data_IF_869288897373
#
_entry.id   IF_869288897373
#
_cell.length_a   1.000
_cell.length_b   1.000
_cell.length_c   1.000
_cell.angle_alpha   90.00
_cell.angle_beta   90.00
_cell.angle_gamma   90.00
#
_symmetry.space_group_name_H-M   'P 1'
#
loop_
_entity.id
_entity.type
_entity.pdbx_description
1 polymer ?
#
# COMPACT_ATOMS: atom_id res chain seq x y z
N UNK A 1 21.93 -22.33 -62.01
CA UNK A 1 20.79 -21.69 -62.00
C UNK A 1 19.90 -22.95 -61.09
N UNK A 2 19.30 -21.80 -60.15
CA UNK A 2 17.81 -22.27 -59.26
C UNK A 2 18.54 -21.52 -57.58
N UNK A 3 18.38 -20.71 -57.16
CA UNK A 3 18.34 -20.63 -55.88
C UNK A 3 16.93 -20.68 -54.96
N UNK A 4 16.89 -21.50 -54.01
CA UNK A 4 15.88 -22.02 -53.21
C UNK A 4 15.79 -21.71 -51.91
N UNK A 5 15.28 -20.16 -51.13
CA UNK A 5 15.37 -20.25 -49.92
C UNK A 5 14.07 -20.62 -49.14
N UNK A 6 13.91 -21.10 -48.00
CA UNK A 6 13.02 -22.19 -47.00
C UNK A 6 13.57 -21.14 -45.37
N UNK A 7 12.58 -20.23 -45.42
CA UNK A 7 12.68 -19.94 -43.96
C UNK A 7 11.48 -21.06 -43.06
N UNK A 8 12.28 -21.26 -41.63
CA UNK A 8 10.90 -21.84 -40.55
C UNK A 8 11.64 -21.92 -39.17
N UNK A 9 11.49 -21.50 -38.36
CA UNK A 9 10.62 -21.80 -36.90
C UNK A 9 11.22 -22.57 -36.05
N UNK A 10 11.43 -22.21 -34.71
CA UNK A 10 11.16 -22.74 -33.72
C UNK A 10 12.27 -23.80 -32.85
N UNK A 11 13.21 -23.35 -31.95
CA UNK A 11 12.68 -24.00 -30.41
C UNK A 11 13.48 -24.17 -29.51
N UNK A 12 13.69 -23.27 -28.23
CA UNK A 12 14.17 -23.96 -26.83
C UNK A 12 15.30 -24.20 -26.92
N UNK A 13 16.21 -23.26 -26.18
CA UNK A 13 17.37 -23.69 -25.21
C UNK A 13 16.88 -24.01 -23.08
N UNK A 14 16.70 -25.38 -23.27
CA UNK A 14 16.42 -25.53 -21.91
C UNK A 14 17.24 -25.09 -20.99
N UNK A 15 17.33 -24.93 -19.55
CA UNK A 15 17.64 -24.20 -18.73
C UNK A 15 18.48 -25.20 -18.17
N UNK A 16 19.84 -24.11 -17.55
CA UNK A 16 20.53 -24.76 -15.92
C UNK A 16 21.01 -23.19 -15.54
N UNK A 17 20.58 -22.69 -13.87
CA UNK A 17 20.49 -22.12 -13.83
C UNK A 17 21.74 -22.15 -12.87
N UNK A 18 23.02 -21.34 -12.57
CA UNK A 18 23.30 -21.21 -11.34
C UNK A 18 22.78 -20.38 -10.08
N UNK A 19 23.09 -20.80 -8.83
CA UNK A 19 22.59 -19.94 -8.23
C UNK A 19 22.45 -18.51 -7.44
N UNK A 20 22.08 -17.21 -7.86
CA UNK A 20 22.66 -16.48 -7.32
C UNK A 20 21.30 -15.98 -6.33
N UNK A 21 21.09 -15.96 -4.77
CA UNK A 21 22.26 -15.07 -4.43
C UNK A 21 20.96 -13.72 -4.77
N UNK A 22 19.78 -13.77 -4.31
CA UNK A 22 18.95 -12.45 -4.19
C UNK A 22 19.31 -11.51 -3.49
N UNK A 23 19.97 -10.27 -3.98
CA UNK A 23 20.30 -9.04 -3.12
C UNK A 23 19.03 -8.70 -2.36
N UNK A 24 19.27 -8.51 -1.13
CA UNK A 24 18.44 -7.69 -0.40
C UNK A 24 18.49 -6.26 -0.97
N UNK A 25 18.03 -5.36 -1.46
CA UNK A 25 18.52 -3.87 -1.12
C UNK A 25 17.99 -3.55 -0.43
N UNK A 26 18.62 -2.91 0.52
CA UNK A 26 18.37 -1.97 1.06
C UNK A 26 17.81 -0.91 1.92
N UNK A 27 17.14 -2.01 3.10
CA UNK A 27 16.11 -1.70 3.69
C UNK A 27 17.55 -0.68 4.90
N UNK A 28 17.85 0.61 5.31
CA UNK A 28 18.78 0.67 6.38
C UNK A 28 18.00 0.18 7.83
N UNK A 29 18.22 -0.56 8.70
CA UNK A 29 17.61 -0.84 9.96
C UNK A 29 17.89 0.48 10.73
N UNK A 30 16.50 1.18 10.98
CA UNK A 30 15.99 2.22 11.85
C UNK A 30 16.66 1.85 12.96
N UNK A 31 17.77 2.51 13.35
CA UNK A 31 18.10 2.51 15.07
C UNK A 31 17.33 3.88 15.65
N UNK A 32 16.45 3.17 16.82
CA UNK A 32 16.16 3.75 17.70
C UNK A 32 14.49 4.44 17.70
N UNK A 33 12.82 4.11 18.33
CA UNK A 33 12.32 4.64 18.49
C UNK A 33 11.03 4.02 18.04
N UNK A 34 9.98 4.12 19.52
CA UNK A 34 8.76 3.28 19.07
C UNK A 34 7.73 4.16 18.25
N UNK A 35 6.86 3.52 17.33
CA UNK A 35 5.83 3.72 16.82
C UNK A 35 4.55 4.52 17.52
N UNK A 36 4.41 5.65 17.86
CA UNK A 36 3.33 6.12 19.18
C UNK A 36 2.21 5.73 17.63
N UNK A 37 0.92 5.78 18.69
CA UNK A 37 -0.43 5.72 17.62
C UNK A 37 -0.98 7.01 18.07
N UNK A 38 -1.45 7.84 17.09
CA UNK A 38 -2.22 9.29 17.12
C UNK A 38 -3.16 9.11 17.03
N UNK A 39 -3.78 9.94 18.23
CA UNK A 39 -5.17 9.97 18.29
C UNK A 39 -5.75 11.31 17.01
N UNK A 40 -7.00 10.87 16.41
CA UNK A 40 -7.46 10.84 15.20
C UNK A 40 -8.98 10.84 15.07
N UNK A 41 -9.52 12.11 14.61
CA UNK A 41 -11.01 11.45 14.24
C UNK A 41 -11.25 10.36 13.23
N UNK A 42 -12.24 9.64 13.00
CA UNK A 42 -12.61 8.87 12.05
C UNK A 42 -13.94 9.00 11.24
N UNK A 43 -14.12 9.55 10.10
CA UNK A 43 -15.73 9.13 9.68
C UNK A 43 -15.19 8.14 8.29
N UNK A 44 -16.36 7.59 8.40
CA UNK A 44 -16.65 6.29 7.22
C UNK A 44 -17.80 6.34 6.25
N UNK A 45 -18.12 5.92 5.61
CA UNK A 45 -18.99 5.86 4.54
C UNK A 45 -19.15 4.46 3.85
N UNK A 46 -19.85 3.77 3.36
CA UNK A 46 -20.25 2.87 2.70
C UNK A 46 -18.91 2.27 1.77
N UNK A 47 -18.07 3.36 1.10
CA UNK A 47 -17.04 3.20 -0.03
C UNK A 47 -15.79 4.42 0.56
N UNK A 48 -15.83 4.37 1.73
CA UNK A 48 -14.72 5.56 1.55
C UNK A 48 -14.47 5.85 2.83
N UNK A 49 -13.34 6.65 3.77
CA UNK A 49 -12.88 7.01 5.35
C UNK A 49 -12.25 8.36 5.17
N UNK A 50 -12.33 8.78 6.10
CA UNK A 50 -11.87 9.69 6.48
C UNK A 50 -11.18 9.99 7.82
N UNK A 51 -9.60 10.33 7.78
CA UNK A 51 -9.05 10.61 9.46
C UNK A 51 -8.19 12.15 9.33
N UNK A 52 -8.91 12.03 10.25
CA UNK A 52 -8.00 13.66 10.83
C UNK A 52 -7.54 13.69 12.28
N UNK A 53 -6.46 14.18 12.34
CA UNK A 53 -5.31 13.99 13.20
C UNK A 53 -4.62 15.72 13.40
N UNK A 54 -4.46 15.77 14.39
CA UNK A 54 -3.43 17.40 14.96
C UNK A 54 -2.46 16.87 15.63
N UNK A 55 -1.37 17.31 14.95
CA UNK A 55 -0.16 17.31 15.90
C UNK A 55 0.70 18.12 15.55
N UNK A 56 1.81 18.66 16.33
CA UNK A 56 2.58 19.65 16.42
C UNK A 56 1.67 21.32 15.98
N UNK A 57 0.30 21.35 16.31
CA UNK A 57 0.03 22.37 15.53
C UNK A 57 -0.30 22.42 14.26
N UNK A 58 -0.11 21.41 13.33
CA UNK A 58 -0.48 20.86 11.77
C UNK A 58 -1.68 20.29 12.19
N UNK A 59 -2.60 20.61 11.14
CA UNK A 59 -3.98 19.65 10.92
C UNK A 59 -3.56 18.64 9.82
N UNK A 60 -3.55 16.88 10.10
CA UNK A 60 -2.99 15.95 8.65
C UNK A 60 -4.56 14.93 8.80
N UNK A 61 -5.03 15.29 7.53
CA UNK A 61 -6.01 14.50 6.87
C UNK A 61 -5.70 13.80 5.76
N UNK A 62 -5.89 12.05 6.16
CA UNK A 62 -6.11 11.25 5.13
C UNK A 62 -7.68 10.98 4.73
N UNK A 63 -7.72 10.45 3.27
CA UNK A 63 -8.79 10.13 2.56
C UNK A 63 -9.04 8.88 2.18
N UNK A 64 -9.50 7.70 1.97
CA UNK A 64 -9.68 6.76 1.08
C UNK A 64 -10.80 6.69 0.65
N UNK A 65 -10.64 6.28 -0.79
CA UNK A 65 -12.00 5.87 -1.46
C UNK A 65 -11.86 4.59 -2.23
N UNK A 66 -12.79 3.87 -1.95
CA UNK A 66 -12.80 2.43 -2.98
C UNK A 66 -13.30 2.50 -3.90
N UNK A 67 -14.06 1.69 -4.88
CA UNK A 67 -14.18 1.13 -5.80
C UNK A 67 -14.63 -0.34 -6.20
N UNK A 68 -15.80 -0.50 -7.19
CA UNK A 68 -15.87 -1.99 -7.36
C UNK A 68 -14.40 -2.37 -8.66
N UNK A 69 -14.18 -3.38 -8.62
CA UNK A 69 -12.93 -4.01 -8.99
C UNK A 69 -13.45 -3.85 -10.99
N UNK A 70 -12.59 -3.28 -11.65
CA UNK A 70 -12.83 -2.84 -12.97
C UNK A 70 -12.01 -3.81 -13.80
N UNK A 71 -12.29 -4.62 -15.12
CA UNK A 71 -10.88 -5.49 -15.19
C UNK A 71 -9.87 -4.94 -16.37
N UNK A 72 -11.41 -3.80 -17.21
CA UNK A 72 -10.04 -3.12 -18.11
C UNK A 72 -9.38 -2.18 -17.27
N UNK A 73 -9.13 -1.59 -16.37
CA UNK A 73 -9.04 -0.43 -14.94
C UNK A 73 -7.56 -0.94 -14.64
N UNK A 74 -8.01 -2.22 -14.44
CA UNK A 74 -7.25 -3.04 -13.20
C UNK A 74 -5.92 -4.31 -13.90
N UNK A 75 -5.98 -4.15 -14.98
CA UNK A 75 -4.98 -5.46 -15.68
C UNK A 75 -4.09 -5.31 -15.71
N UNK A 76 -3.51 -3.72 -15.29
CA UNK A 76 -1.99 -3.46 -15.37
C UNK A 76 -1.93 -4.24 -13.90
N UNK A 77 -2.37 -4.33 -12.75
CA UNK A 77 -1.90 -4.71 -11.40
C UNK A 77 -1.47 -6.17 -11.41
N UNK A 78 -0.22 -6.22 -11.22
CA UNK A 78 0.62 -7.54 -11.22
C UNK A 78 -0.04 -8.29 -9.44
N UNK A 79 -0.01 -7.73 -8.48
CA UNK A 79 0.02 -8.29 -7.24
C UNK A 79 -1.14 -7.32 -6.15
N UNK A 80 -2.20 -8.54 -5.87
CA UNK A 80 -3.16 -7.83 -4.93
C UNK A 80 -2.54 -7.91 -3.43
N UNK A 81 -3.36 -6.80 -2.98
CA UNK A 81 -3.07 -7.11 -1.01
C UNK A 81 -4.04 -6.86 -0.64
N UNK A 82 -4.54 -7.88 0.67
CA UNK A 82 -5.99 -7.70 1.11
C UNK A 82 -6.76 -9.23 1.30
N UNK A 83 -7.77 -9.07 2.20
CA UNK A 83 -8.57 -10.07 2.03
C UNK A 83 -9.48 -10.74 0.86
N UNK A 84 -9.13 -11.06 -0.08
CA UNK A 84 -9.73 -11.54 -1.08
C UNK A 84 -9.97 -12.93 -1.45
N UNK A 85 -9.68 -13.77 -0.63
CA UNK A 85 -9.18 -15.36 -0.50
C UNK A 85 -8.86 -15.70 -2.06
N UNK A 86 -9.12 -15.11 -3.19
CA UNK A 86 -8.50 -15.44 -4.86
C UNK A 86 -8.84 -14.02 -5.37
N UNK A 87 -7.75 -14.07 -5.93
CA UNK A 87 -7.60 -12.82 -6.80
C UNK A 87 -8.53 -12.79 -8.60
N UNK A 88 -9.42 -11.79 -8.90
CA UNK A 88 -9.42 -10.82 -8.38
C UNK A 88 -10.01 -10.50 -7.51
N UNK A 89 -9.66 -9.21 -6.40
CA UNK A 89 -10.52 -8.47 -5.44
C UNK A 89 -12.04 -8.53 -5.82
N UNK A 90 -13.41 -8.16 -5.09
CA UNK A 90 -14.80 -7.15 -5.67
C UNK A 90 -14.51 -5.59 -5.75
N UNK A 91 -13.26 -5.15 -4.44
CA UNK A 91 -13.22 -3.65 -4.33
C UNK A 91 -11.36 -3.39 -4.34
N UNK A 92 -11.54 -2.40 -5.18
CA UNK A 92 -10.10 -1.80 -5.10
C UNK A 92 -10.14 -0.35 -4.34
N UNK A 93 -8.91 0.11 -4.29
CA UNK A 93 -8.78 1.60 -3.61
C UNK A 93 -8.34 2.62 -5.09
N UNK A 94 -9.68 3.34 -5.01
CA UNK A 94 -9.17 3.83 -6.46
C UNK A 94 -8.78 5.29 -5.86
N UNK A 95 -8.69 6.16 -4.62
CA UNK A 95 -8.30 6.72 -4.05
C UNK A 95 -7.42 6.90 -2.37
N UNK A 96 -6.37 7.54 -2.44
CA UNK A 96 -5.94 8.12 -1.78
C UNK A 96 -5.32 8.86 -1.28
N UNK A 97 -5.70 9.73 -0.52
CA UNK A 97 -5.06 11.15 -0.36
C UNK A 97 -4.19 11.31 1.36
N UNK A 98 -3.77 12.33 1.16
CA UNK A 98 -2.90 12.60 2.22
C UNK A 98 -2.39 14.17 2.04
N UNK A 99 -2.76 15.04 3.26
CA UNK A 99 -2.69 16.16 3.00
C UNK A 99 -2.54 16.80 4.65
N UNK A 100 -1.32 18.01 4.72
CA UNK A 100 -1.12 18.17 5.50
C UNK A 100 -1.41 20.21 5.66
N UNK A 101 -2.19 20.50 6.68
CA UNK A 101 -2.79 21.74 6.36
C UNK A 101 -3.33 22.46 5.01
N UNK A 102 -4.30 21.59 4.66
CA UNK A 102 -4.53 21.30 3.34
C UNK A 102 -3.94 21.37 2.02
N UNK A 103 -2.65 21.25 1.85
CA UNK A 103 -1.36 21.04 1.07
C UNK A 103 -1.07 19.55 0.83
N UNK A 104 -1.80 18.85 -0.21
CA UNK A 104 -1.58 17.39 -0.68
C UNK A 104 -0.22 17.00 -0.67
N UNK A 105 0.24 15.68 -0.24
CA UNK A 105 1.36 15.06 -0.12
C UNK A 105 1.16 13.75 -1.59
N UNK A 106 1.99 14.11 -1.90
CA UNK A 106 1.77 13.08 -3.48
C UNK A 106 2.04 12.03 -3.01
N UNK A 107 0.90 11.00 -3.34
CA UNK A 107 0.79 9.00 -3.41
C UNK A 107 0.67 8.45 -4.41
N UNK A 108 1.77 7.98 -5.65
CA UNK A 108 1.50 7.63 -6.81
C UNK A 108 -0.09 6.48 -6.68
N UNK A 109 -0.26 6.67 -7.70
CA UNK A 109 -1.23 5.69 -7.78
C UNK A 109 -0.70 4.13 -7.46
N UNK A 110 0.44 4.00 -8.60
CA UNK A 110 0.93 2.46 -8.24
C UNK A 110 1.44 1.93 -6.56
N UNK A 111 1.02 2.43 -5.31
CA UNK A 111 1.27 2.75 -4.42
C UNK A 111 0.36 2.29 -3.31
N UNK A 112 -0.77 2.54 -4.18
CA UNK A 112 -2.25 2.25 -3.23
C UNK A 112 -3.08 1.45 -4.12
N UNK A 113 -3.30 1.62 -5.36
CA UNK A 113 -4.60 0.54 -6.01
C UNK A 113 -4.34 -0.89 -6.34
N UNK A 114 -3.40 -1.51 -5.72
CA UNK A 114 -2.93 -3.07 -5.39
C UNK A 114 -4.04 -3.40 -4.18
N UNK A 115 -4.62 -2.31 -3.13
CA UNK A 115 -4.74 -2.41 -2.20
C UNK A 115 -6.66 -3.02 -2.17
N UNK A 116 -6.56 -4.35 -2.31
CA UNK A 116 -8.22 -4.55 -2.28
C UNK A 116 -8.52 -5.50 -1.43
N UNK A 117 -10.30 -5.75 -1.29
CA UNK A 117 -10.79 -6.51 -0.38
C UNK A 117 -11.91 -6.92 -1.20
N UNK A 118 -12.48 -8.06 -0.35
CA UNK A 118 -14.08 -8.82 -0.91
C UNK A 118 -15.16 -8.79 -0.27
N UNK A 119 -15.17 -7.24 0.57
CA UNK A 119 -16.02 -6.79 1.65
C UNK A 119 -16.13 -5.45 1.78
N UNK A 120 -16.85 -4.69 1.39
CA UNK A 120 -17.53 -3.31 1.82
C UNK A 120 -18.17 -3.11 2.81
N UNK A 121 -17.83 -2.59 4.17
CA UNK A 121 -18.64 -2.46 5.51
C UNK A 121 -18.13 -0.96 5.93
N UNK A 122 -18.68 -0.38 6.87
CA UNK A 122 -18.43 0.90 7.41
C UNK A 122 -17.01 0.93 8.11
N UNK A 123 -17.02 -0.01 8.69
CA UNK A 123 -15.54 -0.59 9.13
C UNK A 123 -14.00 -0.48 8.31
N UNK A 124 -14.49 -1.60 7.50
CA UNK A 124 -13.85 -1.99 6.35
C UNK A 124 -13.55 -0.55 5.51
N UNK A 125 -14.49 -0.11 5.28
CA UNK A 125 -14.17 1.25 4.37
C UNK A 125 -13.30 2.59 4.83
N UNK A 126 -13.03 2.57 6.16
CA UNK A 126 -12.04 3.26 6.74
C UNK A 126 -10.78 2.27 7.77
N UNK A 127 -10.38 1.92 7.24
CA UNK A 127 -9.10 1.27 7.71
C UNK A 127 -7.68 1.66 8.15
N UNK A 128 -7.67 3.08 7.95
CA UNK A 128 -6.76 4.17 8.27
C UNK A 128 -6.59 4.49 9.67
N UNK A 129 -5.29 4.48 9.87
CA UNK A 129 -4.75 5.11 11.35
C UNK A 129 -3.44 5.84 11.36
N UNK A 130 -3.08 6.45 12.17
CA UNK A 130 -1.53 7.40 11.84
C UNK A 130 -0.96 6.65 13.15
N UNK A 131 0.39 6.68 13.16
CA UNK A 131 1.65 7.09 13.83
C UNK A 131 2.97 7.88 13.83
N UNK A 132 3.50 8.17 14.90
CA UNK A 132 4.21 8.91 15.25
C UNK A 132 5.40 8.30 15.38
N UNK A 133 6.57 8.75 15.26
CA UNK A 133 8.06 8.61 16.04
C UNK A 133 9.33 9.49 15.48
N UNK A 134 9.25 10.40 16.05
CA UNK A 134 10.36 11.91 16.26
C UNK A 134 9.59 12.79 15.40
N UNK A 135 9.85 13.11 14.44
CA UNK A 135 9.24 14.01 13.70
C UNK A 135 8.29 13.39 12.34
N UNK A 136 9.04 12.49 12.26
CA UNK A 136 7.95 11.57 11.08
C UNK A 136 6.56 11.34 10.80
N UNK A 137 5.81 10.59 10.50
CA UNK A 137 5.16 10.07 10.53
C UNK A 137 4.60 9.17 9.89
N UNK A 138 3.54 8.43 10.30
CA UNK A 138 3.08 7.24 9.21
C UNK A 138 1.47 6.63 9.09
N UNK A 139 1.28 6.91 7.98
CA UNK A 139 -0.18 6.64 7.60
C UNK A 139 -0.35 5.00 7.40
N UNK A 140 -0.90 4.43 7.84
CA UNK A 140 -1.00 2.61 8.13
C UNK A 140 -2.66 2.81 7.08
N UNK A 141 -2.81 1.89 6.27
CA UNK A 141 -4.00 1.76 5.64
C UNK A 141 -3.94 -0.06 5.83
N UNK A 142 -4.88 -0.82 6.75
CA UNK A 142 -4.85 -2.51 7.23
C UNK A 142 -5.85 -2.99 5.89
N UNK A 143 -6.10 -3.80 5.55
CA UNK A 143 -6.43 -4.46 4.39
C UNK A 143 -6.95 -5.97 4.69
N UNK A 144 -8.13 -6.41 5.09
CA UNK A 144 -8.28 -8.17 5.77
C UNK A 144 -8.74 -7.70 6.72
N UNK A 145 -9.02 -9.09 7.38
CA UNK A 145 -9.90 -9.49 8.80
C UNK A 145 -8.88 -9.42 9.97
N UNK A 146 -7.84 -9.78 9.55
CA UNK A 146 -7.07 -10.06 11.35
C UNK A 146 -6.24 -11.49 10.76
N UNK A 147 -7.14 -12.39 10.12
CA UNK A 147 -6.61 -13.47 9.90
C UNK A 147 -5.43 -13.87 8.59
N UNK A 148 -5.79 -13.22 7.66
CA UNK A 148 -4.92 -12.74 6.56
C UNK A 148 -4.96 -10.85 6.19
N UNK A 149 -3.89 -10.14 6.78
CA UNK A 149 -4.00 -9.31 7.13
C UNK A 149 -3.03 -8.47 6.16
N UNK A 150 -3.13 -7.57 5.53
CA UNK A 150 -1.82 -6.51 5.32
C UNK A 150 -1.78 -5.15 5.36
N UNK A 151 -0.76 -4.67 5.81
CA UNK A 151 -0.57 -3.27 6.11
C UNK A 151 0.50 -2.40 5.10
N UNK A 152 -0.90 -1.17 4.43
CA UNK A 152 0.49 -0.43 3.83
C UNK A 152 0.72 0.82 4.35
N UNK A 153 1.70 1.03 4.68
CA UNK A 153 2.76 1.74 4.93
C UNK A 153 2.80 2.72 4.63
N UNK A 154 2.69 4.07 4.93
CA UNK A 154 3.23 5.30 4.32
C UNK A 154 4.18 6.16 5.15
N UNK A 155 5.29 6.43 5.10
CA UNK A 155 6.06 7.21 6.39
C UNK A 155 6.35 8.62 5.34
N UNK A 156 5.81 9.84 6.13
CA UNK A 156 5.81 10.84 5.24
C UNK A 156 6.68 11.82 6.58
N UNK A 157 7.12 13.21 5.78
CA UNK A 157 7.30 14.41 6.92
C UNK A 157 6.35 15.39 6.28
N UNK A 158 5.60 15.29 8.21
CA UNK A 158 4.74 16.55 8.28
C UNK A 158 5.00 17.76 8.02
N UNK A 159 6.46 18.04 8.33
CA UNK A 159 6.99 19.61 7.99
C UNK A 159 7.44 20.19 6.76
N UNK A 160 7.82 18.80 5.79
CA UNK A 160 8.32 18.99 4.45
C UNK A 160 7.03 18.77 3.34
N UNK A 161 6.39 17.80 3.44
CA UNK A 161 4.82 17.38 3.12
C UNK A 161 5.34 16.66 2.23
N UNK A 162 6.24 15.65 2.25
CA UNK A 162 6.71 15.24 1.81
C UNK A 162 6.34 13.25 2.24
N UNK A 163 6.12 12.88 0.81
CA UNK A 163 6.30 11.06 1.35
C UNK A 163 7.83 10.89 1.67
N UNK A 164 8.49 10.05 2.37
CA UNK A 164 10.17 9.79 1.88
C UNK A 164 9.57 7.83 1.99
N UNK A 165 9.27 6.85 2.29
CA UNK A 165 9.01 5.77 2.21
C UNK A 165 7.74 4.87 2.10
N UNK A 166 7.67 3.73 1.42
CA UNK A 166 6.47 3.05 1.19
C UNK A 166 6.71 1.45 1.59
N UNK A 167 6.00 0.81 2.31
CA UNK A 167 6.12 -0.70 2.37
C UNK A 167 4.73 -1.34 2.24
N UNK A 168 4.05 -2.46 1.90
CA UNK A 168 3.45 -3.50 2.60
C UNK A 168 3.86 -4.13 3.63
N UNK A 169 3.88 -4.05 4.49
CA UNK A 169 3.93 -5.52 5.44
C UNK A 169 2.70 -6.36 5.57
N UNK A 170 3.05 -7.88 6.41
CA UNK A 170 1.99 -8.49 7.32
C UNK A 170 1.98 -7.64 8.48
N UNK A 171 -0.11 -7.84 8.26
CA UNK A 171 -0.89 -6.77 9.16
C UNK A 171 0.05 -6.94 10.64
N UNK A 172 0.03 -7.98 11.33
CA UNK A 172 0.08 -8.38 12.58
C UNK A 172 1.51 -8.38 12.85
N UNK A 173 2.66 -8.17 12.03
CA UNK A 173 3.63 -7.06 12.27
C UNK A 173 4.12 -6.17 12.19
N UNK A 174 3.19 -5.14 11.44
CA UNK A 174 3.05 -4.02 11.63
C UNK A 174 3.07 -3.14 12.90
N UNK A 175 1.89 -4.36 13.31
CA UNK A 175 1.18 -4.04 14.68
C UNK A 175 1.67 -3.81 15.96
N UNK A 176 2.93 -5.05 15.84
CA UNK A 176 3.34 -5.66 17.32
C UNK A 176 4.78 -4.79 17.20
N UNK A 177 5.16 -4.52 16.05
CA UNK A 177 6.14 -3.56 16.32
C UNK A 177 5.75 -2.01 16.85
N UNK A 178 4.15 -2.06 17.54
CA UNK A 178 3.87 -0.77 17.88
C UNK A 178 4.34 -0.65 19.53
N UNK A 179 4.77 -1.65 20.11
CA UNK A 179 5.38 -2.11 21.61
C UNK A 179 6.06 -2.19 21.83
N UNK A 180 7.25 -1.37 23.01
CA UNK A 180 7.61 -2.36 23.95
C UNK A 180 6.31 -2.73 25.04
#
# INVERSE_FOLDING_TARGET
MKHLWIFGIWAAVAACAPSGGGNHDGGTSETGGSWNKVEASAKSSAMGGELVAKQDGREIVAVIKWRAYDAAKDASVSKWYGDMGTPPPAFVVDRLVLAIDGKGVSIPASKYRYLGSKWMNQYSANPMSFNKQGDKMRLLVDVGDGGEGWTAVYVFDPAAGKLLSHSVDDGPAVHDQILP
#
